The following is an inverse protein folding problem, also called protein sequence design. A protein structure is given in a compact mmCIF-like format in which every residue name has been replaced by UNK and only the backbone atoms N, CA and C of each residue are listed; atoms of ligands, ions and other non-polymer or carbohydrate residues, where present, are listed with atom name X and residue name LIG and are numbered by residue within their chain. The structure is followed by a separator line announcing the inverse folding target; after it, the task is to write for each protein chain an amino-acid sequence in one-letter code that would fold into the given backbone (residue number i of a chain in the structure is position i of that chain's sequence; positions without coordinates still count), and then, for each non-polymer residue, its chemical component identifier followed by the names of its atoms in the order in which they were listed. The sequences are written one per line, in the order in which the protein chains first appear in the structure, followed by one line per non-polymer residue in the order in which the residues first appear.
data_IF_361742164653
#
_entry.id   IF_361742164653
#
_cell.length_a   1.000
_cell.length_b   1.000
_cell.length_c   1.000
_cell.angle_alpha   90.00
_cell.angle_beta   90.00
_cell.angle_gamma   90.00
#
_symmetry.space_group_name_H-M   'P 1'
#
loop_
_entity.id
_entity.type
_entity.pdbx_description
1 polymer ?
#
# COMPACT_ATOMS: atom_id res chain seq x y z
N UNK A 1 -32.59 -1.73 5.51
CA UNK A 1 -33.35 -2.67 5.16
C UNK A 1 -32.89 -2.76 3.48
N UNK A 2 -32.71 -3.61 2.72
CA UNK A 2 -32.11 -3.34 1.19
C UNK A 2 -30.58 -3.30 1.11
N UNK A 3 -29.87 -3.73 1.80
CA UNK A 3 -28.03 -3.93 1.64
C UNK A 3 -28.65 -5.23 1.40
N UNK A 4 -26.85 -5.08 -0.30
CA UNK A 4 -27.23 -6.60 -0.74
C UNK A 4 -25.79 -7.41 0.17
N UNK A 5 -26.11 -8.77 0.49
CA UNK A 5 -25.30 -9.91 0.89
C UNK A 5 -24.74 -10.58 0.30
N UNK A 6 -23.26 -11.45 0.62
CA UNK A 6 -22.79 -12.24 0.10
C UNK A 6 -22.92 -13.59 1.47
N UNK A 7 -23.96 -14.44 1.04
CA UNK A 7 -23.90 -15.73 1.56
C UNK A 7 -22.73 -16.34 1.22
N UNK A 8 -21.79 -16.87 1.88
CA UNK A 8 -20.67 -17.61 2.16
C UNK A 8 -21.15 -18.84 2.69
N UNK A 9 -20.49 -20.17 1.54
CA UNK A 9 -20.51 -21.40 2.38
C UNK A 9 -20.12 -22.04 3.68
N UNK A 10 -21.12 -21.98 4.42
CA UNK A 10 -20.73 -22.38 5.81
C UNK A 10 -19.37 -23.68 5.89
N UNK A 11 -19.58 -24.60 5.01
CA UNK A 11 -18.36 -25.46 4.94
C UNK A 11 -17.09 -24.93 4.52
N UNK A 12 -16.51 -23.85 4.23
CA UNK A 12 -15.53 -23.05 3.80
C UNK A 12 -14.60 -22.16 4.72
N UNK A 13 -15.48 -22.46 6.01
CA UNK A 13 -14.63 -21.94 7.85
C UNK A 13 -13.23 -22.21 7.96
N UNK A 14 -12.44 -23.42 7.26
CA UNK A 14 -11.47 -23.30 7.28
C UNK A 14 -10.40 -22.85 6.93
N UNK A 15 -11.00 -21.75 5.62
CA UNK A 15 -10.01 -21.34 4.78
C UNK A 15 -8.78 -20.29 4.66
N UNK A 16 -7.90 -20.55 4.65
CA UNK A 16 -6.76 -19.64 4.85
C UNK A 16 -6.23 -18.73 4.00
N UNK A 17 -6.74 -18.70 2.59
CA UNK A 17 -5.89 -18.09 1.33
C UNK A 17 -6.42 -16.35 1.64
N UNK A 18 -5.53 -15.79 1.30
CA UNK A 18 -5.67 -14.28 1.77
C UNK A 18 -6.25 -14.03 0.25
N UNK A 19 -6.85 -14.43 -0.84
CA UNK A 19 -7.43 -14.01 -1.61
C UNK A 19 -8.93 -14.96 -2.09
N UNK A 20 -9.45 -15.25 -0.81
CA UNK A 20 -11.04 -16.53 -0.59
C UNK A 20 -11.95 -15.91 -1.36
N UNK A 21 -12.31 -14.59 -0.86
CA UNK A 21 -13.64 -14.45 -1.91
C UNK A 21 -13.19 -12.75 -2.32
N UNK A 22 -13.59 -12.81 -3.79
CA UNK A 22 -13.40 -11.75 -4.54
C UNK A 22 -14.75 -11.37 -4.97
N UNK A 23 -15.05 -9.94 -5.28
CA UNK A 23 -16.21 -9.58 -6.17
C UNK A 23 -15.69 -7.99 -6.29
N UNK A 24 -16.63 -7.38 -7.35
CA UNK A 24 -16.34 -6.20 -8.00
C UNK A 24 -17.75 -5.48 -7.64
N UNK A 25 -17.06 -3.79 -7.15
CA UNK A 25 -18.47 -3.37 -7.05
C UNK A 25 -18.25 -1.68 -7.93
N UNK A 26 -19.29 -1.30 -8.50
CA UNK A 26 -19.31 0.12 -9.36
C UNK A 26 -19.23 1.64 -8.99
N UNK A 27 -19.27 1.54 -7.77
CA UNK A 27 -19.62 3.06 -7.28
C UNK A 27 -18.78 2.55 -5.61
N UNK A 28 -18.58 3.63 -5.17
CA UNK A 28 -18.27 3.51 -3.17
C UNK A 28 -19.52 2.41 -2.41
N UNK A 29 -18.74 1.84 -1.54
CA UNK A 29 -19.71 0.81 -0.83
C UNK A 29 -19.08 0.78 0.49
N UNK A 30 -19.81 0.72 1.46
CA UNK A 30 -19.05 0.30 3.20
C UNK A 30 -19.42 -1.72 3.03
N UNK A 31 -18.57 -2.43 3.34
CA UNK A 31 -18.54 -3.42 3.60
C UNK A 31 -18.31 -4.03 5.08
N UNK A 32 -19.47 -4.80 5.16
CA UNK A 32 -19.58 -5.59 6.78
C UNK A 32 -18.79 -6.93 6.75
N UNK A 33 -18.02 -6.96 7.79
CA UNK A 33 -17.92 -8.67 8.31
C UNK A 33 -18.29 -8.88 9.23
N UNK A 34 -19.46 -9.84 9.34
CA UNK A 34 -19.80 -10.37 10.56
C UNK A 34 -18.68 -11.46 10.71
N UNK A 35 -17.66 -11.40 11.60
CA UNK A 35 -17.23 -12.29 12.19
C UNK A 35 -17.59 -12.78 13.46
N UNK A 36 -17.16 -14.69 13.09
CA UNK A 36 -18.19 -15.22 14.60
C UNK A 36 -17.30 -14.73 15.96
N UNK A 37 -17.72 -14.60 17.01
CA UNK A 37 -17.12 -14.15 18.58
C UNK A 37 -16.12 -15.64 19.11
N UNK A 38 -16.80 -16.47 18.89
CA UNK A 38 -16.41 -17.63 18.80
C UNK A 38 -14.81 -17.94 18.56
N UNK A 39 -14.56 -17.03 17.45
CA UNK A 39 -12.70 -17.47 16.69
C UNK A 39 -12.01 -16.62 17.38
N UNK A 40 -11.67 -17.08 18.37
CA UNK A 40 -10.47 -15.76 19.28
C UNK A 40 -9.08 -15.19 18.52
N UNK A 41 -8.77 -16.11 17.53
CA UNK A 41 -7.72 -15.78 16.86
C UNK A 41 -8.09 -15.01 15.40
N UNK A 42 -8.52 -13.90 15.46
CA UNK A 42 -9.21 -13.21 14.04
C UNK A 42 -8.06 -13.43 12.89
N UNK A 43 -8.46 -13.40 11.72
CA UNK A 43 -7.78 -13.60 10.63
C UNK A 43 -7.03 -12.10 10.36
N UNK A 44 -5.68 -12.20 9.44
CA UNK A 44 -4.61 -10.56 10.00
C UNK A 44 -5.21 -9.67 9.03
N UNK A 45 -6.00 -10.12 7.71
CA UNK A 45 -6.81 -9.10 7.05
C UNK A 45 -8.08 -8.74 7.69
N UNK A 46 -8.37 -9.10 8.67
CA UNK A 46 -9.24 -8.39 9.42
C UNK A 46 -9.33 -7.17 10.02
N UNK A 47 -7.98 -7.21 10.64
CA UNK A 47 -7.34 -6.02 10.92
C UNK A 47 -7.33 -4.58 10.63
N UNK A 48 -7.63 -4.99 9.23
CA UNK A 48 -7.70 -3.73 8.17
C UNK A 48 -9.27 -2.81 8.29
N UNK A 49 -10.27 -4.02 9.01
CA UNK A 49 -11.98 -3.46 9.42
C UNK A 49 -11.68 -2.63 10.69
N UNK A 50 -12.95 -1.33 10.76
CA UNK A 50 -13.18 -1.25 12.17
C UNK A 50 -14.22 -2.02 12.63
N UNK A 51 -13.69 -2.43 14.19
CA UNK A 51 -14.80 -3.20 15.01
C UNK A 51 -15.90 -1.72 14.88
N UNK A 52 -17.25 -2.25 14.73
CA UNK A 52 -18.45 -1.45 14.77
C UNK A 52 -19.26 -1.48 16.17
N UNK A 53 -18.64 -1.95 17.21
CA UNK A 53 -18.90 -2.48 18.42
C UNK A 53 -20.36 -2.71 18.29
N UNK A 54 -21.30 -3.04 17.16
CA UNK A 54 -22.55 -3.92 16.75
C UNK A 54 -21.87 -5.25 17.04
N UNK A 55 -22.90 -5.89 17.14
CA UNK A 55 -22.89 -6.96 16.74
C UNK A 55 -24.42 -7.72 16.19
N UNK A 56 -23.83 -9.07 15.33
CA UNK A 56 -25.12 -9.97 14.41
C UNK A 56 -25.35 -10.73 15.17
N UNK A 57 -26.57 -11.06 15.85
CA UNK A 57 -26.65 -12.48 16.23
C UNK A 57 -27.36 -13.56 15.60
N UNK A 58 -27.55 -14.35 15.25
CA UNK A 58 -27.95 -15.39 15.08
C UNK A 58 -29.18 -16.43 15.75
N UNK A 59 -29.57 -17.31 15.25
CA UNK A 59 -30.11 -18.62 16.29
C UNK A 59 -29.06 -19.34 16.64
N UNK A 60 -27.85 -19.55 16.53
CA UNK A 60 -26.62 -20.54 16.44
C UNK A 60 -25.04 -19.49 16.96
N UNK A 61 -25.07 -18.49 16.53
CA UNK A 61 -23.85 -18.09 17.05
C UNK A 61 -24.08 -16.36 16.85
N UNK A 62 -22.97 -15.87 17.49
CA UNK A 62 -23.23 -14.48 17.89
C UNK A 62 -21.61 -13.61 17.00
N UNK A 63 -21.90 -12.49 16.10
CA UNK A 63 -20.67 -11.97 15.22
C UNK A 63 -20.78 -10.57 15.31
N UNK A 64 -19.13 -10.64 15.90
CA UNK A 64 -18.85 -9.27 15.82
C UNK A 64 -18.49 -8.33 14.77
N UNK A 65 -19.36 -6.95 14.07
CA UNK A 65 -19.46 -6.58 12.92
C UNK A 65 -18.27 -5.69 12.40
N UNK A 66 -17.40 -5.73 11.57
CA UNK A 66 -16.36 -4.98 11.06
C UNK A 66 -16.75 -4.26 9.84
N UNK A 67 -16.69 -2.78 10.07
CA UNK A 67 -16.90 -2.12 8.66
C UNK A 67 -15.39 -1.48 7.55
N UNK A 68 -15.51 -1.03 6.55
CA UNK A 68 -14.37 -0.70 5.92
C UNK A 68 -15.09 -0.28 5.20
N UNK A 69 -15.03 0.81 4.32
CA UNK A 69 -15.40 1.45 2.82
C UNK A 69 -14.22 0.90 1.85
N UNK A 70 -14.97 1.18 0.98
CA UNK A 70 -13.92 0.53 0.16
C UNK A 70 -14.71 1.40 -1.36
N UNK A 71 -13.52 2.00 -2.24
CA UNK A 71 -13.90 2.41 -3.98
C UNK A 71 -14.71 1.51 -4.26
N UNK A 72 -14.94 2.10 -5.71
CA UNK A 72 -15.61 1.05 -6.49
C UNK A 72 -14.38 0.27 -7.02
N UNK A 73 -13.89 -0.87 -7.08
CA UNK A 73 -13.33 -1.71 -8.13
C UNK A 73 -13.56 -3.11 -7.29
N UNK A 74 -12.49 -3.69 -7.73
CA UNK A 74 -12.44 -5.49 -7.21
C UNK A 74 -11.69 -5.64 -5.93
N UNK A 75 -12.67 -5.98 -4.72
CA UNK A 75 -13.10 -5.94 -3.23
C UNK A 75 -12.06 -7.57 -3.04
N UNK A 76 -11.14 -7.98 -2.31
CA UNK A 76 -10.46 -9.30 -1.74
C UNK A 76 -10.43 -9.53 -0.55
N UNK A 77 -11.33 -10.34 -0.12
CA UNK A 77 -11.00 -10.84 1.63
C UNK A 77 -10.28 -12.17 1.66
N UNK A 78 -9.94 -12.21 2.43
CA UNK A 78 -9.25 -13.44 3.14
C UNK A 78 -9.90 -14.44 3.90
N UNK A 79 -9.71 -15.63 4.31
CA UNK A 79 -10.52 -16.45 4.78
C UNK A 79 -10.44 -16.32 6.17
N UNK A 80 -11.33 -17.19 6.47
CA UNK A 80 -12.05 -17.05 7.99
C UNK A 80 -10.90 -17.42 8.66
N UNK A 81 -9.89 -18.77 8.94
CA UNK A 81 -8.90 -19.12 9.58
C UNK A 81 -9.22 -19.91 10.83
N UNK A 82 -10.73 -20.30 11.00
CA UNK A 82 -11.63 -20.44 12.05
C UNK A 82 -10.79 -22.29 12.66
N UNK A 83 -9.75 -22.49 12.09
CA UNK A 83 -9.72 -24.26 12.04
C UNK A 83 -10.46 -25.35 11.89
N UNK A 84 -11.81 -24.69 11.14
CA UNK A 84 -13.04 -25.00 11.19
C UNK A 84 -13.97 -25.38 12.31
N UNK A 85 -13.83 -24.84 13.43
CA UNK A 85 -14.55 -25.25 15.15
C UNK A 85 -15.70 -23.94 14.80
N UNK A 86 -15.80 -22.70 14.00
CA UNK A 86 -16.74 -22.03 14.05
C UNK A 86 -17.61 -21.74 12.81
N UNK A 87 -18.36 -20.68 13.02
CA UNK A 87 -18.83 -20.63 11.79
C UNK A 87 -18.34 -19.62 10.48
N UNK A 88 -18.78 -19.36 9.16
CA UNK A 88 -17.75 -19.05 8.34
C UNK A 88 -18.57 -17.33 8.72
N UNK A 89 -17.88 -16.38 8.13
CA UNK A 89 -17.98 -15.08 8.15
C UNK A 89 -19.21 -14.72 7.48
N UNK A 90 -20.26 -13.68 7.16
CA UNK A 90 -20.94 -13.16 6.25
C UNK A 90 -20.54 -11.61 5.84
N UNK A 91 -20.87 -11.57 4.79
CA UNK A 91 -20.53 -9.97 4.11
C UNK A 91 -21.99 -9.07 3.25
N UNK A 92 -22.19 -7.69 4.21
CA UNK A 92 -22.76 -6.98 3.90
C UNK A 92 -22.50 -5.53 3.18
N UNK A 93 -22.97 -5.46 1.79
CA UNK A 93 -22.73 -4.17 0.87
C UNK A 93 -23.34 -3.21 1.07
N UNK A 94 -22.87 -2.59 1.48
CA UNK A 94 -23.85 -0.88 1.23
C UNK A 94 -23.43 0.06 0.39
N UNK A 95 -24.32 0.84 -0.31
CA UNK A 95 -23.59 2.15 -1.27
C UNK A 95 -23.69 3.18 -0.33
N UNK A 96 -22.60 3.83 -0.45
CA UNK A 96 -21.88 5.08 -0.13
C UNK A 96 -23.30 6.02 -0.72
N UNK A 97 -23.81 6.42 -0.11
CA UNK A 97 -24.93 7.83 -0.60
C UNK A 97 -24.22 8.95 -1.05
N UNK A 98 -23.45 9.01 -2.22
CA UNK A 98 -23.11 10.83 -2.47
C UNK A 98 -24.25 11.19 -2.70
N UNK A 99 -24.69 12.26 -1.50
CA UNK A 99 -25.40 13.63 -1.91
C UNK A 99 -24.58 14.80 -2.17
N UNK A 100 -25.31 15.85 -3.61
CA UNK A 100 -23.78 16.82 -3.86
C UNK A 100 -24.11 17.69 -2.65
N UNK A 101 -22.83 18.98 -3.16
CA UNK A 101 -23.02 19.88 -3.03
C UNK A 101 -23.88 20.11 -0.97
N UNK A 102 -22.94 20.71 -0.03
CA UNK A 102 -23.14 21.83 0.91
C UNK A 102 -21.87 21.91 1.25
N UNK A 103 -21.61 23.15 1.61
CA UNK A 103 -20.33 23.78 2.30
C UNK A 103 -19.68 23.07 3.28
N UNK A 104 -18.41 23.64 3.74
CA UNK A 104 -17.69 22.53 4.98
C UNK A 104 -18.22 23.68 6.34
N UNK A 105 -18.55 22.55 7.49
CA UNK A 105 -18.28 22.93 8.62
C UNK A 105 -17.00 23.36 8.76
N UNK A 106 -16.90 24.45 10.07
CA UNK A 106 -15.08 24.92 10.37
C UNK A 106 -14.33 23.89 10.84
N UNK A 107 -13.08 23.75 11.01
CA UNK A 107 -12.35 22.29 10.98
C UNK A 107 -12.44 22.32 12.36
N UNK A 108 -13.08 21.29 12.91
CA UNK A 108 -12.57 20.50 14.13
C UNK A 108 -11.34 19.68 13.79
N UNK A 109 -10.50 19.78 14.21
CA UNK A 109 -8.43 18.94 14.16
C UNK A 109 -9.17 17.50 14.36
N UNK A 110 -8.80 16.83 13.24
CA UNK A 110 -8.82 15.18 13.05
C UNK A 110 -7.67 15.00 12.48
N UNK A 111 -6.19 15.10 12.91
CA UNK A 111 -5.16 14.68 12.42
C UNK A 111 -5.38 12.98 12.40
N UNK A 112 -6.03 12.58 11.02
CA UNK A 112 -5.56 11.26 10.98
C UNK A 112 -4.54 11.48 10.05
N UNK A 113 -3.36 11.22 10.48
CA UNK A 113 -2.17 10.93 9.68
C UNK A 113 -2.14 9.62 8.81
N UNK A 114 -2.74 9.84 7.75
CA UNK A 114 -2.81 9.08 6.58
C UNK A 114 -1.10 8.28 6.53
N UNK A 115 -0.93 7.18 7.04
CA UNK A 115 0.64 6.68 6.77
C UNK A 115 0.34 6.37 5.27
N UNK A 116 1.16 7.30 4.76
CA UNK A 116 1.86 6.93 2.90
C UNK A 116 2.13 5.40 2.99
N UNK A 117 0.85 4.68 2.46
CA UNK A 117 0.98 2.92 2.56
C UNK A 117 1.42 2.64 0.80
N UNK A 118 2.81 2.94 0.77
CA UNK A 118 3.40 2.50 -0.21
C UNK A 118 2.84 0.43 -0.58
N UNK A 119 2.41 0.32 -1.36
CA UNK A 119 1.96 -1.30 -0.70
C UNK A 119 1.41 -1.96 -2.75
N UNK A 120 1.16 -3.33 -2.73
CA UNK A 120 1.13 -3.96 -4.05
C UNK A 120 2.80 -3.78 -4.82
N UNK A 121 4.01 -3.67 -4.21
CA UNK A 121 5.12 -3.89 -4.76
C UNK A 121 5.79 -4.28 -5.46
N UNK A 122 6.13 -4.77 -6.45
CA UNK A 122 6.28 -6.06 -7.57
C UNK A 122 7.51 -5.02 -8.25
N UNK A 123 9.03 -5.96 -8.88
CA UNK A 123 9.98 -5.98 -9.34
C UNK A 123 9.78 -7.16 -9.76
N UNK A 124 10.46 -6.58 -11.42
CA UNK A 124 10.24 -7.59 -12.45
C UNK A 124 11.75 -8.42 -12.54
N UNK A 125 12.78 -8.02 -11.67
CA UNK A 125 13.51 -9.28 -11.11
C UNK A 125 13.33 -10.42 -10.30
N UNK A 126 12.14 -10.22 -10.20
CA UNK A 126 11.75 -11.19 -8.41
C UNK A 126 12.57 -10.75 -7.13
N UNK A 127 12.98 -9.99 -7.26
CA UNK A 127 13.80 -9.46 -6.12
C UNK A 127 12.29 -8.81 -4.93
N UNK A 128 12.87 -9.08 -3.51
CA UNK A 128 11.65 -8.95 -2.74
C UNK A 128 12.50 -7.22 -2.19
N UNK A 129 11.81 -6.03 -2.50
CA UNK A 129 12.27 -4.82 -2.04
C UNK A 129 11.73 -4.67 -1.12
N UNK A 130 11.50 -3.90 -0.28
CA UNK A 130 11.03 -3.50 1.36
C UNK A 130 10.53 -1.81 1.29
N UNK A 131 9.58 -1.73 1.50
CA UNK A 131 8.95 -0.72 1.70
C UNK A 131 9.21 -0.12 2.93
N UNK A 132 10.39 1.10 3.54
CA UNK A 132 10.55 1.30 4.34
C UNK A 132 10.23 2.67 5.25
N UNK A 133 9.91 2.87 6.11
CA UNK A 133 9.20 4.22 7.12
C UNK A 133 11.01 5.03 7.29
N UNK A 134 10.33 6.35 7.48
CA UNK A 134 11.60 6.87 8.65
C UNK A 134 12.86 6.99 8.01
N UNK A 135 12.47 7.50 6.71
CA UNK A 135 14.12 8.02 5.84
C UNK A 135 14.86 8.86 6.67
N UNK A 136 16.30 8.44 6.90
CA UNK A 136 16.73 9.34 7.63
C UNK A 136 18.42 9.07 7.81
N UNK A 137 19.26 9.75 7.86
CA UNK A 137 20.63 9.34 8.23
C UNK A 137 20.71 7.77 8.83
N UNK A 138 21.35 7.18 8.57
CA UNK A 138 21.40 5.75 9.27
C UNK A 138 20.77 4.58 8.40
N UNK A 139 19.21 4.83 7.71
CA UNK A 139 19.21 4.03 6.98
C UNK A 139 19.52 3.31 5.96
N UNK A 140 19.19 2.27 5.86
CA UNK A 140 19.92 1.12 5.04
C UNK A 140 19.37 1.51 3.16
N UNK A 141 20.37 1.91 2.55
CA UNK A 141 20.10 2.58 1.05
C UNK A 141 19.28 1.21 0.44
N UNK A 142 20.07 -0.09 0.28
CA UNK A 142 19.68 -1.22 -0.24
C UNK A 142 19.25 -2.63 0.50
N UNK A 143 18.34 -3.30 -0.25
CA UNK A 143 18.33 -4.77 0.76
C UNK A 143 19.42 -5.60 0.68
N UNK A 144 20.34 -5.55 -0.42
CA UNK A 144 21.09 -6.81 -0.81
C UNK A 144 22.64 -5.76 -0.37
N UNK A 145 22.66 -4.64 -0.17
CA UNK A 145 24.19 -3.86 0.68
C UNK A 145 23.68 -3.52 1.91
N UNK A 146 25.22 -3.08 2.65
CA UNK A 146 25.46 -2.41 3.71
C UNK A 146 25.14 -1.26 3.37
N UNK A 147 25.46 -0.49 2.57
CA UNK A 147 25.59 0.98 2.30
C UNK A 147 23.78 1.86 3.47
N UNK A 148 24.33 3.01 3.62
CA UNK A 148 23.29 3.69 4.72
C UNK A 148 23.53 4.91 4.24
N UNK A 149 22.17 5.92 4.01
CA UNK A 149 22.21 7.45 3.73
C UNK A 149 22.68 8.32 5.31
N UNK A 150 23.69 8.95 4.72
CA UNK A 150 24.20 10.16 4.93
C UNK A 150 23.86 11.69 5.07
N UNK A 151 23.41 11.95 3.99
CA UNK A 151 22.38 13.46 4.16
C UNK A 151 21.25 12.98 3.17
N UNK A 152 20.59 13.34 3.82
CA UNK A 152 18.62 13.57 3.94
C UNK A 152 18.25 14.74 3.41
N UNK A 153 18.34 15.63 2.59
CA UNK A 153 17.18 16.64 2.63
C UNK A 153 16.20 16.73 2.75
N UNK A 154 15.85 17.80 4.21
CA UNK A 154 14.75 18.22 5.19
C UNK A 154 13.48 17.93 4.67
N UNK A 155 12.89 18.14 3.56
CA UNK A 155 11.90 17.74 3.36
C UNK A 155 11.41 16.64 2.76
N UNK A 156 12.44 15.27 2.98
CA UNK A 156 12.49 14.10 2.81
C UNK A 156 12.62 13.18 4.05
N UNK A 157 13.08 13.68 5.01
CA UNK A 157 13.24 13.39 6.06
C UNK A 157 11.90 12.70 7.21
N UNK A 158 11.86 11.79 7.54
CA UNK A 158 11.03 10.52 8.07
C UNK A 158 9.86 10.29 6.36
N UNK A 159 9.99 10.32 5.67
CA UNK A 159 9.36 10.04 4.61
C UNK A 159 9.42 8.25 4.37
N UNK A 160 8.17 7.48 3.67
CA UNK A 160 8.50 6.08 3.35
C UNK A 160 9.41 6.04 1.64
N UNK A 161 10.00 5.33 2.01
CA UNK A 161 11.09 4.96 0.89
C UNK A 161 11.08 3.22 0.55
N UNK A 162 11.36 3.33 -1.07
CA UNK A 162 11.49 1.62 -1.09
C UNK A 162 13.40 1.44 -1.14
N UNK A 163 13.62 0.29 -0.39
CA UNK A 163 14.87 -0.32 -0.46
C UNK A 163 14.96 -1.32 -1.54
N UNK A 164 15.41 -0.13 -2.60
CA UNK A 164 16.21 -1.66 -3.70
C UNK A 164 16.97 -2.61 -3.60
N UNK A 165 17.31 -3.71 -4.57
CA UNK A 165 18.14 -3.99 -4.43
C UNK A 165 19.23 -3.90 -5.42
N UNK A 166 20.79 -3.60 -4.91
CA UNK A 166 21.68 -2.27 -5.85
C UNK A 166 22.40 -3.92 -7.17
N UNK A 167 21.93 -5.32 -6.92
CA UNK A 167 22.23 -6.25 -8.38
C UNK A 167 21.32 -5.67 -9.34
N UNK A 168 20.19 -5.08 -9.10
CA UNK A 168 19.16 -4.99 -10.44
C UNK A 168 19.87 -3.65 -11.06
N UNK A 169 20.94 -2.67 -10.75
CA UNK A 169 21.30 -1.35 -11.65
C UNK A 169 21.37 -1.52 -12.73
N UNK A 170 21.43 -3.05 -13.62
CA UNK A 170 21.43 -3.16 -14.60
C UNK A 170 20.34 -3.11 -15.29
N UNK A 171 19.19 -3.39 -14.97
CA UNK A 171 17.90 -3.65 -15.65
C UNK A 171 17.37 -2.63 -16.34
N UNK A 172 16.68 -3.37 -17.62
CA UNK A 172 16.41 -2.76 -18.81
C UNK A 172 14.79 -2.40 -18.63
N UNK A 173 14.64 -3.51 -18.23
CA UNK A 173 12.84 -3.37 -18.59
C UNK A 173 11.79 -2.07 -17.83
N UNK A 174 11.45 -1.97 -19.12
CA UNK A 174 10.30 -0.10 -18.64
C UNK A 174 9.47 -0.36 -18.11
N UNK A 175 8.81 -1.60 -17.71
CA UNK A 175 7.79 -2.17 -16.45
C UNK A 175 8.81 -3.10 -15.13
N UNK A 176 10.17 -2.23 -14.98
CA UNK A 176 10.63 -2.56 -14.09
C UNK A 176 10.30 -2.92 -12.68
N UNK A 177 9.50 -1.46 -11.39
CA UNK A 177 9.25 -1.50 -10.56
C UNK A 177 8.18 -1.28 -10.37
N UNK A 178 6.95 -1.27 -9.96
CA UNK A 178 5.80 -0.80 -9.44
C UNK A 178 4.81 -1.04 -8.47
N UNK A 179 4.63 -0.17 -7.47
CA UNK A 179 3.63 -0.13 -6.31
C UNK A 179 2.53 0.85 -6.62
N UNK A 180 1.62 0.64 -5.30
CA UNK A 180 0.65 1.52 -5.26
C UNK A 180 0.50 2.70 -4.39
N UNK A 181 0.56 3.28 -4.36
CA UNK A 181 -0.38 4.59 -3.48
C UNK A 181 -1.78 4.80 -3.42
N UNK A 182 -2.04 5.17 -2.09
CA UNK A 182 -3.51 5.39 -1.29
C UNK A 182 -4.25 6.82 -2.14
N UNK A 183 -3.53 7.79 -2.21
CA UNK A 183 -3.54 9.14 -2.22
C UNK A 183 -2.38 9.76 -3.65
N UNK A 184 -3.10 11.00 -3.82
CA UNK A 184 -1.66 11.67 -4.33
C UNK A 184 -0.34 11.81 -4.00
N UNK A 185 0.82 11.67 -4.40
CA UNK A 185 1.79 11.68 -3.60
C UNK A 185 3.13 12.77 -5.06
N UNK A 186 3.95 13.10 -4.32
CA UNK A 186 5.27 13.34 -4.96
C UNK A 186 6.05 12.25 -5.04
N UNK A 187 6.50 11.07 -6.24
CA UNK A 187 7.85 10.30 -6.08
C UNK A 187 8.76 10.89 -6.30
N UNK A 188 9.52 10.60 -5.35
CA UNK A 188 11.18 11.28 -5.60
C UNK A 188 11.85 9.94 -6.47
N UNK A 189 12.77 9.84 -6.82
CA UNK A 189 13.94 9.34 -7.74
C UNK A 189 14.97 9.70 -7.59
N UNK A 190 16.23 9.13 -7.09
CA UNK A 190 17.79 9.17 -6.20
C UNK A 190 18.16 8.46 -7.42
N UNK A 191 18.86 9.34 -8.27
CA UNK A 191 19.86 8.69 -9.26
C UNK A 191 21.48 8.54 -8.87
N UNK A 192 22.09 7.70 -9.43
CA UNK A 192 23.30 7.95 -9.47
C UNK A 192 23.89 8.44 -10.23
N UNK A 193 25.04 9.69 -9.86
CA UNK A 193 25.34 11.14 -11.22
C UNK A 193 26.53 10.65 -11.66
N UNK A 194 26.97 9.55 -11.38
CA UNK A 194 27.68 9.12 -11.84
C UNK A 194 27.71 8.30 -13.16
N UNK A 195 26.51 8.45 -13.80
CA UNK A 195 26.09 7.32 -15.02
C UNK A 195 24.69 8.00 -15.51
N UNK A 196 24.63 7.95 -16.37
CA UNK A 196 23.83 8.71 -17.70
C UNK A 196 22.56 8.19 -17.26
N UNK A 197 21.29 9.12 -17.21
CA UNK A 197 19.95 9.01 -16.54
C UNK A 197 18.96 8.22 -17.73
N UNK A 198 18.03 7.33 -17.06
CA UNK A 198 17.48 6.73 -18.24
C UNK A 198 16.35 7.54 -18.59
N UNK A 199 15.90 7.21 -20.00
CA UNK A 199 15.11 7.65 -20.16
C UNK A 199 14.06 8.44 -19.92
N UNK A 200 13.28 7.57 -19.28
CA UNK A 200 12.04 7.65 -18.82
C UNK A 200 12.34 8.95 -17.18
N UNK A 201 13.20 8.70 -16.67
CA UNK A 201 13.40 9.95 -15.56
C UNK A 201 13.72 11.29 -16.33
N UNK A 202 13.67 11.51 -17.63
CA UNK A 202 12.98 12.90 -18.08
C UNK A 202 11.61 13.47 -17.80
N UNK A 203 10.74 12.52 -17.67
CA UNK A 203 9.46 12.80 -17.09
C UNK A 203 9.42 13.23 -15.81
N UNK A 204 10.14 13.43 -15.03
CA UNK A 204 10.67 13.83 -13.52
C UNK A 204 11.49 15.15 -13.75
N UNK A 205 11.22 15.98 -12.72
CA UNK A 205 11.50 17.51 -12.44
C UNK A 205 12.65 16.92 -12.04
N UNK A 206 14.37 17.73 -12.01
CA UNK A 206 15.70 17.90 -11.58
C UNK A 206 15.29 18.57 -10.23
N UNK A 207 15.39 18.12 -9.08
CA UNK A 207 15.19 19.08 -7.84
C UNK A 207 16.20 20.45 -7.65
N UNK A 208 17.58 19.58 -8.27
CA UNK A 208 18.88 20.36 -8.17
C UNK A 208 19.05 20.24 -6.18
N UNK A 209 18.88 19.08 -5.59
CA UNK A 209 18.89 19.09 -4.64
C UNK A 209 19.83 17.16 -4.42
N UNK A 210 20.58 17.16 -3.42
CA UNK A 210 21.15 15.57 -3.80
C UNK A 210 20.76 14.77 -2.34
N UNK A 211 20.61 13.52 -2.55
CA UNK A 211 20.43 12.47 -1.30
C UNK A 211 22.12 11.73 -0.82
N UNK A 212 22.45 11.63 -0.04
CA UNK A 212 23.96 11.29 0.26
C UNK A 212 24.07 9.87 0.75
N UNK A 213 25.09 9.07 -0.02
CA UNK A 213 24.79 7.36 1.10
C UNK A 213 26.07 7.35 1.06
N UNK A 214 26.51 6.63 1.62
CA UNK A 214 28.06 6.12 2.60
C UNK A 214 29.01 5.69 1.19
N UNK A 215 28.30 5.60 -0.26
CA UNK A 215 29.05 5.30 -1.40
C UNK A 215 29.09 6.42 -2.53
N UNK A 216 28.15 6.61 -2.57
CA UNK A 216 27.93 7.87 -3.53
C UNK A 216 27.07 8.95 -3.38
N UNK A 217 26.92 10.21 -4.42
CA UNK A 217 25.77 11.01 -4.01
C UNK A 217 24.89 10.52 -5.57
N UNK A 218 23.52 11.06 -4.56
CA UNK A 218 22.38 10.80 -5.75
C UNK A 218 21.70 12.00 -6.20
N UNK A 219 21.43 12.23 -7.38
CA UNK A 219 20.66 13.34 -7.60
C UNK A 219 19.01 13.01 -7.69
N UNK A 220 18.08 13.97 -7.00
CA UNK A 220 16.92 14.01 -7.04
C UNK A 220 16.64 14.35 -7.82
N UNK A 221 14.98 13.69 -8.62
CA UNK A 221 13.90 13.95 -9.54
C UNK A 221 13.15 13.46 -8.69
N UNK A 222 11.75 14.72 -9.20
CA UNK A 222 10.68 14.48 -8.66
C UNK A 222 9.56 14.79 -10.05
N UNK A 223 8.24 13.55 -9.30
CA UNK A 223 7.20 14.26 -9.90
C UNK A 223 6.17 13.49 -9.79
N UNK A 224 4.89 14.50 -9.55
CA UNK A 224 3.50 14.06 -8.78
C UNK A 224 2.90 13.09 -9.73
N UNK A 225 2.40 12.30 -8.70
CA UNK A 225 1.63 10.89 -9.55
C UNK A 225 0.00 10.84 -8.33
N UNK A 226 -1.13 10.96 -9.23
CA UNK A 226 -2.10 10.35 -8.43
C UNK A 226 -2.61 9.04 -7.91
N UNK A 227 -3.52 9.17 -6.69
CA UNK A 227 -3.72 7.64 -6.26
C UNK A 227 -3.73 6.97 -7.41
N UNK A 228 -3.18 5.48 -7.20
CA UNK A 228 -3.06 4.30 -8.33
C UNK A 228 -1.60 3.90 -8.43
N UNK A 229 -1.59 3.05 -9.30
CA UNK A 229 -0.15 2.07 -9.47
C UNK A 229 0.55 2.97 -10.26
N UNK A 230 1.21 3.20 -9.61
CA UNK A 230 3.32 3.83 -10.44
C UNK A 230 3.94 2.67 -10.72
N UNK A 231 4.56 2.84 -11.81
CA UNK A 231 5.39 1.97 -13.18
C UNK A 231 6.77 2.52 -13.16
N UNK A 232 7.89 2.41 -12.59
CA UNK A 232 9.23 2.79 -12.85
C UNK A 232 10.00 2.03 -13.76
N UNK A 233 10.82 2.57 -14.48
CA UNK A 233 11.87 1.66 -15.48
C UNK A 233 12.85 1.13 -14.91
N UNK A 234 13.70 0.56 -15.73
CA UNK A 234 14.94 -0.27 -14.85
C UNK A 234 16.17 1.08 -15.19
N UNK A 235 17.20 1.09 -14.29
CA UNK A 235 17.92 1.56 -14.13
C UNK A 235 19.28 1.93 -15.90
N UNK A 236 19.38 0.91 -16.12
CA UNK A 236 19.85 0.30 -16.98
C UNK A 236 21.39 1.21 -17.34
N UNK A 237 21.92 0.95 -15.77
CA UNK A 237 22.90 1.39 -15.77
C UNK A 237 24.13 0.19 -15.87
N UNK A 238 26.00 0.81 -16.44
CA UNK A 238 26.54 -0.56 -17.00
C UNK A 238 27.30 0.00 -15.91
N UNK A 239 27.12 0.49 -14.47
CA UNK A 239 28.15 0.18 -13.28
C UNK A 239 27.08 1.22 -12.07
N UNK A 240 27.70 1.40 -11.32
CA UNK A 240 27.67 2.65 -10.00
C UNK A 240 26.06 1.32 -9.50
N UNK A 241 25.50 2.94 -8.53
CA UNK A 241 24.34 2.41 -7.37
C UNK A 241 23.02 2.38 -8.49
N UNK A 242 22.00 1.18 -8.08
CA UNK A 242 20.42 1.48 -8.37
C UNK A 242 19.69 2.30 -7.47
N UNK A 243 19.03 3.11 -8.29
CA UNK A 243 18.19 4.30 -8.19
C UNK A 243 17.42 3.72 -6.48
N UNK A 244 17.19 4.80 -5.59
CA UNK A 244 15.94 4.67 -4.42
C UNK A 244 14.87 5.52 -5.10
N UNK A 245 14.03 5.08 -4.60
CA UNK A 245 12.27 5.64 -4.64
C UNK A 245 12.00 6.43 -3.15
N UNK A 246 11.81 7.54 -3.18
CA UNK A 246 11.08 8.06 -1.86
C UNK A 246 10.05 8.66 -1.80
N UNK A 247 8.90 8.18 -1.33
CA UNK A 247 7.64 8.68 -1.37
C UNK A 247 6.86 9.80 -0.39
N UNK A 248 6.19 11.09 -1.15
CA UNK A 248 5.80 11.94 -0.18
C UNK A 248 4.53 12.25 -0.29
N UNK A 249 3.39 12.23 0.47
CA UNK A 249 2.18 13.01 0.17
C UNK A 249 1.71 14.57 -0.24
#
# INVERSE_FOLDING_TARGET
QGARYIQTANNDKAATSSTFLRFTVNQPVSVYVAHGDRITSKPSWLSSFTNTGTKLVTSDATFSLFVRSFPAGTITLGGNNSGGCCSMYSVVITPQSGSGTVTPPPPASASSSSSLGISNLSVASGQAYVAASSLQAGSKVYIDRAYTFRTVPSNLQGAAYIQTANNDKTATTAAFLSFRVSQPVSVYVAHDERHPRPSWLNAFANTGTNLVTSDTTLSLFVRTFPAGTITLGGNASSGGSMYSVIVRP
#
